data_IF_183012350461
#
_entry.id   IF_183012350461
#
_cell.length_a   1.000
_cell.length_b   1.000
_cell.length_c   1.000
_cell.angle_alpha   90.00
_cell.angle_beta   90.00
_cell.angle_gamma   90.00
#
_symmetry.space_group_name_H-M   'P 1'
#
loop_
_entity.id
_entity.type
_entity.pdbx_description
1 polymer ?
#
# COMPACT_ATOMS: atom_id res chain seq x y z
N UNK A 1 24.33 0.69 10.53
CA UNK A 1 24.01 0.96 12.29
C UNK A 1 23.32 -0.09 13.22
N UNK A 2 23.75 -0.18 13.89
CA UNK A 2 23.30 -1.45 14.52
C UNK A 2 21.26 -1.46 15.01
N UNK A 3 21.01 -2.32 14.10
CA UNK A 3 19.65 -2.46 14.77
C UNK A 3 19.70 -4.20 15.04
N UNK A 4 18.30 -3.95 15.58
CA UNK A 4 18.28 -5.67 15.88
C UNK A 4 17.70 -6.77 15.08
N UNK A 5 18.54 -7.92 14.95
CA UNK A 5 18.05 -8.89 13.49
C UNK A 5 17.34 -9.90 14.74
N UNK A 6 17.14 -9.53 15.62
CA UNK A 6 16.06 -10.94 16.76
C UNK A 6 14.99 -9.65 17.19
N UNK A 7 13.59 -9.98 17.08
CA UNK A 7 12.50 -9.27 17.98
C UNK A 7 13.29 -9.05 19.35
N UNK A 8 13.02 -8.03 20.17
CA UNK A 8 13.30 -7.78 21.37
C UNK A 8 12.19 -7.90 22.11
N UNK A 9 10.98 -7.11 21.10
CA UNK A 9 9.71 -7.13 22.01
C UNK A 9 9.08 -8.29 20.69
N UNK A 10 8.06 -9.45 21.05
CA UNK A 10 7.70 -9.80 20.17
C UNK A 10 6.68 -9.53 19.70
N UNK A 11 6.08 -9.85 18.49
CA UNK A 11 4.39 -9.72 17.89
C UNK A 11 3.07 -10.15 18.73
N UNK A 12 2.71 -9.85 18.96
CA UNK A 12 1.20 -10.42 19.85
C UNK A 12 0.97 -11.30 18.41
N UNK A 13 0.55 -12.36 18.53
CA UNK A 13 -0.34 -13.77 17.82
C UNK A 13 -1.75 -12.35 17.33
N UNK A 14 -2.83 -12.61 16.20
CA UNK A 14 -3.57 -12.58 16.24
C UNK A 14 -4.98 -12.64 17.16
N UNK A 15 -5.08 -13.84 17.50
CA UNK A 15 -5.75 -14.07 18.60
C UNK A 15 -5.49 -13.66 19.81
N UNK A 16 -4.67 -13.05 20.01
CA UNK A 16 -3.92 -12.56 21.52
C UNK A 16 -4.45 -10.77 21.73
N UNK A 17 -4.97 -10.24 20.24
CA UNK A 17 -5.33 -8.84 19.77
C UNK A 17 -6.83 -8.63 20.27
N UNK A 18 -7.33 -7.60 20.60
CA UNK A 18 -8.55 -7.51 20.70
C UNK A 18 -9.43 -7.27 19.07
N UNK A 19 -10.50 -7.44 19.18
CA UNK A 19 -11.13 -7.35 17.69
C UNK A 19 -10.72 -6.26 16.84
N UNK A 20 -10.70 -4.89 17.05
CA UNK A 20 -10.45 -3.95 16.57
C UNK A 20 -8.67 -3.40 15.95
N UNK A 21 -8.25 -4.21 16.80
CA UNK A 21 -6.48 -4.30 16.49
C UNK A 21 -6.45 -5.77 15.33
N UNK A 22 -7.19 -7.06 15.39
CA UNK A 22 -7.29 -7.80 14.46
C UNK A 22 -7.56 -7.75 13.34
N UNK A 23 -8.77 -6.54 13.11
CA UNK A 23 -8.57 -5.80 11.61
C UNK A 23 -7.70 -4.68 11.19
N UNK A 24 -6.89 -3.89 11.93
CA UNK A 24 -5.86 -3.20 11.72
C UNK A 24 -4.75 -4.70 10.91
N UNK A 25 -4.09 -4.88 11.55
CA UNK A 25 -2.99 -5.98 11.31
C UNK A 25 -3.40 -6.88 10.17
N UNK A 26 -4.51 -7.06 10.44
CA UNK A 26 -5.26 -7.49 8.86
C UNK A 26 -4.33 -6.82 7.39
N UNK A 27 -4.58 -5.31 7.43
CA UNK A 27 -4.71 -4.72 6.28
C UNK A 27 -3.43 -4.55 5.84
N UNK A 28 -2.14 -5.43 6.39
CA UNK A 28 -0.76 -5.40 6.02
C UNK A 28 0.20 -4.56 6.74
N UNK A 29 0.08 -3.98 7.75
CA UNK A 29 1.16 -3.61 8.42
C UNK A 29 1.16 -4.39 9.40
N UNK A 30 1.13 -5.93 9.57
CA UNK A 30 0.61 -7.02 10.68
C UNK A 30 1.85 -6.65 11.52
N UNK A 31 3.11 -6.44 11.58
CA UNK A 31 4.07 -6.88 12.73
C UNK A 31 4.21 -5.57 13.47
N UNK A 32 4.17 -4.49 12.89
CA UNK A 32 4.28 -3.48 13.96
C UNK A 32 3.25 -3.38 14.02
N UNK A 33 2.36 -3.29 13.99
CA UNK A 33 0.60 -3.16 14.81
C UNK A 33 0.91 -4.35 16.23
N UNK A 34 1.22 -5.81 15.40
CA UNK A 34 1.03 -6.83 16.33
C UNK A 34 2.41 -5.89 17.68
N UNK A 35 2.89 -5.46 17.48
CA UNK A 35 4.21 -4.84 17.96
C UNK A 35 3.84 -3.92 19.31
N UNK A 36 3.14 -3.30 18.51
CA UNK A 36 2.81 -1.54 19.12
C UNK A 36 1.36 -2.38 19.60
N UNK A 37 0.39 -3.10 19.35
CA UNK A 37 -0.62 -3.54 20.57
C UNK A 37 0.08 -4.16 21.98
N UNK A 38 1.65 -4.14 21.72
CA UNK A 38 1.35 -4.20 23.59
C UNK A 38 1.40 -2.78 24.59
N UNK A 39 0.99 -1.65 23.96
CA UNK A 39 1.12 -0.94 24.07
C UNK A 39 0.04 0.03 23.18
N UNK A 40 -1.24 0.13 23.82
CA UNK A 40 -2.63 0.31 23.27
C UNK A 40 -2.65 1.30 22.45
N UNK A 41 -1.96 2.38 23.81
CA UNK A 41 -2.39 4.11 23.90
C UNK A 41 -1.65 4.52 23.25
N UNK A 42 -0.27 3.71 23.46
CA UNK A 42 0.75 4.31 22.02
C UNK A 42 0.31 4.16 20.38
N UNK A 43 -0.47 2.70 20.49
CA UNK A 43 -0.54 2.34 19.30
C UNK A 43 -1.99 3.27 18.75
N UNK A 44 -2.87 3.75 19.23
CA UNK A 44 -4.09 4.46 19.20
C UNK A 44 -3.47 6.12 18.64
N UNK A 45 -2.65 6.71 19.60
CA UNK A 45 -2.27 7.83 19.59
C UNK A 45 -1.15 7.88 18.19
N UNK A 46 -0.64 7.27 18.15
CA UNK A 46 0.79 7.05 17.32
C UNK A 46 -0.43 7.16 15.54
N UNK A 47 -1.09 5.91 15.98
CA UNK A 47 -2.09 5.66 14.70
C UNK A 47 -2.60 6.53 14.14
N UNK A 48 -3.37 8.08 15.03
CA UNK A 48 -3.69 8.39 14.50
C UNK A 48 -3.39 9.33 13.88
N UNK A 49 -2.05 10.21 14.24
CA UNK A 49 -0.99 10.88 13.25
C UNK A 49 -0.80 10.33 12.27
N UNK A 50 -0.46 8.84 12.37
CA UNK A 50 0.10 8.38 11.17
C UNK A 50 -0.94 7.94 9.99
N UNK A 51 -2.14 7.49 10.22
CA UNK A 51 -3.35 7.81 9.56
C UNK A 51 -3.48 9.06 8.91
N UNK A 52 -3.39 10.39 9.93
CA UNK A 52 -3.64 11.98 9.34
C UNK A 52 -2.32 11.94 8.16
N UNK A 53 -0.95 11.92 8.47
CA UNK A 53 -0.19 11.53 6.94
C UNK A 53 -0.32 10.93 5.85
N UNK A 54 -0.69 9.55 6.16
CA UNK A 54 -0.47 8.86 5.19
C UNK A 54 -1.69 9.25 4.15
N UNK A 55 -3.05 9.27 4.70
CA UNK A 55 -4.27 9.72 4.02
C UNK A 55 -5.32 10.97 4.17
N UNK A 56 -4.50 11.51 4.94
CA UNK A 56 -5.61 12.91 5.21
C UNK A 56 -4.74 14.35 4.88
N UNK A 57 -3.33 14.19 4.53
CA UNK A 57 -2.16 15.11 4.37
C UNK A 57 -2.71 15.92 3.09
N UNK A 58 -1.76 17.16 2.90
CA UNK A 58 -1.67 17.53 1.73
C UNK A 58 -0.49 17.10 0.77
N UNK A 59 0.07 16.45 1.41
CA UNK A 59 1.50 16.03 0.34
C UNK A 59 0.73 15.30 -0.72
N UNK A 60 1.21 15.38 -1.85
CA UNK A 60 0.71 14.43 -3.07
C UNK A 60 1.56 12.87 -2.64
N UNK A 61 0.69 11.65 -2.81
CA UNK A 61 1.29 10.45 -2.54
C UNK A 61 2.59 10.11 -3.18
N UNK A 62 3.13 10.41 -4.12
CA UNK A 62 4.40 10.24 -4.68
C UNK A 62 5.32 10.62 -3.79
N UNK A 63 5.15 12.33 -3.53
CA UNK A 63 6.62 13.04 -2.93
C UNK A 63 6.19 12.94 -0.98
N UNK A 64 5.27 12.10 -0.82
CA UNK A 64 4.98 11.92 0.33
C UNK A 64 5.99 10.16 0.64
N UNK A 65 5.74 9.36 -0.22
CA UNK A 65 6.30 8.18 0.19
C UNK A 65 8.02 8.26 -0.26
N UNK A 66 8.32 9.22 -1.04
CA UNK A 66 9.31 9.60 -1.15
C UNK A 66 10.07 10.07 -0.61
N UNK A 67 9.35 11.09 0.22
CA UNK A 67 10.29 11.24 1.77
C UNK A 67 10.50 10.56 2.77
N UNK A 68 9.38 9.53 3.11
CA UNK A 68 9.47 8.33 3.92
C UNK A 68 10.32 7.38 3.62
N UNK A 69 10.56 7.07 2.26
CA UNK A 69 11.85 6.47 1.82
C UNK A 69 12.79 6.86 2.25
N UNK A 70 13.05 8.17 1.82
CA UNK A 70 14.91 8.77 1.83
C UNK A 70 14.80 8.51 3.58
N UNK A 71 13.80 8.95 5.02
CA UNK A 71 14.01 8.98 6.15
C UNK A 71 14.42 7.31 6.73
N UNK A 72 14.06 6.53 6.01
CA UNK A 72 14.63 4.57 5.75
C UNK A 72 15.86 4.65 5.63
N UNK A 73 16.15 5.34 4.46
CA UNK A 73 17.84 5.38 3.90
C UNK A 73 17.84 5.92 5.30
N UNK A 74 17.83 7.28 5.69
CA UNK A 74 19.11 8.05 6.84
C UNK A 74 19.18 7.62 8.13
N UNK A 75 18.28 6.13 8.44
CA UNK A 75 17.91 5.74 9.53
C UNK A 75 18.44 4.23 9.78
N UNK A 76 18.77 4.51 7.97
CA UNK A 76 19.07 2.66 8.31
C UNK A 76 17.70 1.53 8.65
N UNK A 77 16.78 2.11 8.35
CA UNK A 77 15.22 1.62 8.37
C UNK A 77 14.76 0.37 7.55
N UNK A 78 15.08 -1.13 7.75
CA UNK A 78 14.72 -1.69 6.38
C UNK A 78 13.23 -2.06 6.58
N UNK A 79 12.81 -2.20 7.77
CA UNK A 79 11.26 -2.33 7.69
C UNK A 79 10.24 -0.95 7.66
N UNK A 80 10.96 -0.15 7.59
CA UNK A 80 10.10 1.24 6.50
C UNK A 80 9.96 1.27 5.34
N UNK A 81 11.50 0.96 4.89
CA UNK A 81 11.32 0.75 3.43
C UNK A 81 10.97 -0.52 2.72
N UNK A 82 10.84 -1.46 3.68
CA UNK A 82 9.57 -2.69 2.89
C UNK A 82 8.52 -2.41 2.77
N UNK A 83 7.86 -1.57 3.69
CA UNK A 83 6.27 -1.56 3.78
C UNK A 83 6.31 0.09 2.84
N UNK A 84 7.17 0.79 2.94
CA UNK A 84 6.67 2.10 1.58
C UNK A 84 7.59 2.18 0.74
N UNK A 85 7.99 1.36 0.24
CA UNK A 85 8.18 0.89 -1.22
C UNK A 85 7.31 0.27 -2.22
N UNK A 86 6.67 -0.64 -2.16
CA UNK A 86 4.73 -0.73 -2.57
C UNK A 86 4.47 0.48 -2.43
N UNK A 87 4.23 0.79 -1.33
CA UNK A 87 3.38 1.87 -0.68
C UNK A 87 3.77 3.65 -2.07
N UNK A 88 4.75 3.70 -2.36
CA UNK A 88 5.19 4.80 -2.99
C UNK A 88 5.38 4.16 -4.60
N UNK A 89 5.19 3.49 -5.06
CA UNK A 89 4.58 2.78 -6.45
C UNK A 89 2.66 2.92 -6.14
N UNK A 90 2.70 2.52 -5.49
CA UNK A 90 1.00 3.01 -5.05
C UNK A 90 0.34 4.57 -5.51
N UNK A 91 1.59 5.12 -4.54
CA UNK A 91 1.34 6.60 -4.35
C UNK A 91 1.47 7.46 -6.25
N UNK A 92 2.12 6.70 -7.28
CA UNK A 92 2.47 7.40 -8.18
C UNK A 92 4.01 7.21 -8.59
N UNK A 93 4.90 7.30 -7.72
CA UNK A 93 6.30 7.19 -7.98
C UNK A 93 6.53 5.99 -8.80
N UNK A 94 8.04 5.78 -9.50
CA UNK A 94 8.04 4.75 -10.59
C UNK A 94 9.42 4.51 -9.99
N UNK A 95 9.86 2.76 -9.88
CA UNK A 95 10.87 2.30 -9.83
C UNK A 95 12.39 2.85 -10.04
N UNK A 96 12.29 3.81 -11.35
CA UNK A 96 13.54 4.55 -11.44
C UNK A 96 13.86 5.52 -9.90
N UNK A 97 12.50 6.48 -10.00
CA UNK A 97 12.69 7.45 -8.54
C UNK A 97 13.20 6.33 -7.38
N UNK A 98 12.76 5.18 -7.12
CA UNK A 98 12.69 5.14 -5.86
C UNK A 98 14.28 4.45 -5.77
N UNK A 99 14.62 3.82 -6.82
CA UNK A 99 15.85 3.11 -6.99
C UNK A 99 17.37 4.25 -6.83
N UNK A 100 17.32 5.67 -7.37
CA UNK A 100 17.38 6.89 -7.14
C UNK A 100 17.57 7.47 -5.79
N UNK A 101 16.78 6.90 -5.26
CA UNK A 101 16.95 7.59 -3.81
C UNK A 101 18.43 6.92 -2.88
N UNK A 102 18.53 6.24 -3.74
CA UNK A 102 19.93 5.43 -2.95
C UNK A 102 21.40 5.91 -3.77
N UNK A 103 20.96 6.75 -4.46
CA UNK A 103 21.89 7.20 -5.97
C UNK A 103 22.29 8.84 -4.81
N UNK A 104 23.75 9.16 -4.45
CA UNK A 104 24.16 10.59 -4.23
C UNK A 104 24.50 11.17 -5.39
N UNK A 105 24.30 10.51 -6.54
CA UNK A 105 24.49 11.88 -7.43
C UNK A 105 23.05 11.61 -8.37
N UNK A 106 22.29 11.23 -8.11
CA UNK A 106 20.59 11.34 -8.58
C UNK A 106 20.59 12.79 -8.42
N UNK A 107 19.83 13.11 -9.91
CA UNK A 107 19.27 14.42 -10.15
C UNK A 107 17.72 14.62 -9.83
N UNK A 108 17.15 15.57 -8.86
CA UNK A 108 15.89 15.60 -8.65
C UNK A 108 15.41 17.02 -9.66
N UNK A 109 13.91 17.10 -9.79
CA UNK A 109 13.00 18.17 -9.61
C UNK A 109 13.28 18.91 -8.76
N UNK A 110 13.56 20.30 -8.82
CA UNK A 110 14.20 21.65 -7.60
C UNK A 110 12.83 21.12 -6.63
N UNK A 111 11.68 21.26 -6.99
CA UNK A 111 10.29 20.97 -5.80
C UNK A 111 10.41 19.56 -5.20
N UNK A 112 11.29 18.63 -5.60
CA UNK A 112 11.11 17.15 -5.00
C UNK A 112 12.69 16.90 -4.48
N UNK A 113 13.67 17.51 -4.74
CA UNK A 113 14.97 18.65 -4.23
C UNK A 113 15.15 18.73 -3.12
N UNK A 114 14.53 19.54 -2.83
CA UNK A 114 14.12 20.57 -1.62
C UNK A 114 13.25 19.56 -0.59
N UNK A 115 12.85 18.94 -1.12
CA UNK A 115 12.20 17.64 0.11
C UNK A 115 13.07 16.79 0.21
N UNK A 116 13.73 16.14 -0.17
CA UNK A 116 14.67 15.13 0.13
C UNK A 116 15.56 15.65 0.67
N UNK A 117 16.16 17.00 0.48
CA UNK A 117 17.21 18.00 0.98
C UNK A 117 16.76 18.13 2.63
N UNK A 118 15.50 18.84 2.73
CA UNK A 118 15.08 18.80 4.20
C UNK A 118 14.70 17.94 5.03
N UNK A 119 14.73 16.40 4.09
CA UNK A 119 14.74 14.93 5.53
C UNK A 119 15.86 14.95 5.66
N UNK A 120 17.23 15.03 4.43
CA UNK A 120 18.52 15.23 4.81
C UNK A 120 18.92 15.77 6.47
N UNK A 121 18.97 17.17 5.87
CA UNK A 121 18.90 18.05 7.21
C UNK A 121 18.13 17.89 8.40
N UNK A 122 17.00 17.57 8.54
CA UNK A 122 16.07 17.01 9.74
C UNK A 122 16.47 15.59 10.45
N UNK A 123 17.18 15.12 9.48
CA UNK A 123 17.54 13.46 9.93
C UNK A 123 19.06 13.46 10.59
N UNK A 124 19.69 14.92 9.63
CA UNK A 124 20.91 14.65 10.35
C UNK A 124 21.07 15.76 11.42
N UNK A 125 20.81 16.67 11.56
CA UNK A 125 20.92 18.10 11.83
C UNK A 125 20.01 18.49 13.01
N UNK A 126 18.33 18.13 12.93
CA UNK A 126 17.17 18.16 13.31
C UNK A 126 16.55 19.86 13.16
N UNK A 127 17.68 20.35 11.92
CA UNK A 127 17.33 21.63 11.28
C UNK A 127 16.93 21.53 9.93
N UNK A 128 16.33 22.70 9.47
CA UNK A 128 15.84 22.45 8.21
C UNK A 128 16.90 24.33 7.60
N UNK A 129 17.82 24.20 6.49
CA UNK A 129 18.57 25.63 6.33
C UNK A 129 17.47 26.41 5.71
N UNK A 130 18.46 27.87 5.83
CA UNK A 130 17.40 28.74 5.40
C UNK A 130 17.97 28.42 3.64
N UNK A 131 18.48 27.98 2.67
CA UNK A 131 18.92 27.86 1.06
C UNK A 131 17.59 26.91 1.61
N UNK A 132 17.39 25.16 2.01
CA UNK A 132 16.33 24.13 1.73
C UNK A 132 15.07 24.59 1.94
N UNK A 133 15.05 25.67 3.15
CA UNK A 133 13.65 26.43 3.52
C UNK A 133 13.09 27.46 2.45
N UNK A 134 14.18 28.34 2.06
CA UNK A 134 13.79 29.44 0.48
C UNK A 134 13.03 28.48 -0.51
N UNK A 135 13.98 27.20 -0.89
CA UNK A 135 13.30 26.46 -1.83
C UNK A 135 12.10 25.92 -1.91
N UNK A 136 11.72 25.27 -0.60
CA UNK A 136 10.22 24.43 -0.36
C UNK A 136 9.30 25.79 -0.54
N UNK A 137 9.60 26.86 0.15
CA UNK A 137 8.28 27.91 0.21
C UNK A 137 8.63 29.06 -1.18
N UNK A 138 9.44 28.25 -2.30
CA UNK A 138 9.06 28.54 -3.66
C UNK A 138 8.05 27.80 -4.50
N UNK A 139 7.84 26.72 -3.81
CA UNK A 139 6.35 25.68 -4.09
C UNK A 139 5.58 25.59 -3.37
N UNK A 140 5.41 25.47 -1.93
CA UNK A 140 4.60 25.02 -1.13
C UNK A 140 4.54 25.90 -0.15
N UNK A 141 2.72 26.04 0.12
CA UNK A 141 2.79 27.01 1.67
C UNK A 141 2.85 26.34 2.81
N UNK A 142 2.70 26.87 3.77
CA UNK A 142 3.23 27.06 4.89
C UNK A 142 2.42 25.71 5.66
N UNK A 143 1.51 24.86 5.17
CA UNK A 143 0.43 23.74 5.64
C UNK A 143 1.68 22.47 5.24
N UNK A 144 2.17 22.74 4.06
CA UNK A 144 2.77 21.72 3.75
C UNK A 144 4.19 21.70 3.99
N UNK A 145 4.84 22.60 4.28
CA UNK A 145 5.92 22.73 4.86
C UNK A 145 6.01 22.25 6.41
N UNK A 146 4.73 22.48 6.98
CA UNK A 146 4.78 21.90 8.77
C UNK A 146 4.49 20.53 8.15
N UNK A 147 3.51 19.97 6.93
CA UNK A 147 3.39 18.70 7.21
C UNK A 147 4.71 18.11 6.42
N UNK A 148 5.56 18.30 6.10
CA UNK A 148 6.71 18.01 5.67
C UNK A 148 7.90 17.62 6.84
N UNK A 149 7.84 18.61 7.58
CA UNK A 149 8.53 18.46 9.18
C UNK A 149 7.97 17.74 10.24
N UNK A 150 6.55 17.37 9.99
CA UNK A 150 6.16 16.33 10.86
C UNK A 150 6.24 14.85 10.26
N UNK A 151 6.22 14.56 8.90
CA UNK A 151 6.49 13.69 8.37
C UNK A 151 7.54 13.44 8.48
N UNK A 152 8.61 13.74 8.24
CA UNK A 152 10.09 13.34 8.44
C UNK A 152 10.16 13.34 10.35
N UNK A 153 9.74 13.88 10.87
CA UNK A 153 9.87 13.70 12.10
C UNK A 153 9.02 12.37 13.08
N UNK A 154 7.85 12.27 12.96
CA UNK A 154 7.23 10.61 12.81
C UNK A 154 8.07 9.17 12.43
N UNK A 155 8.33 9.57 11.14
CA UNK A 155 8.89 8.44 10.39
C UNK A 155 10.17 8.22 10.87
N UNK A 156 10.98 9.93 11.44
CA UNK A 156 12.42 9.13 12.31
C UNK A 156 12.38 8.52 13.32
N UNK A 157 10.78 8.97 14.17
CA UNK A 157 10.58 8.20 15.52
C UNK A 157 10.49 6.58 15.17
N UNK A 158 9.87 6.72 14.22
CA UNK A 158 9.27 5.29 13.81
C UNK A 158 10.80 4.11 13.18
N UNK A 159 11.28 4.87 12.66
CA UNK A 159 12.39 3.88 12.35
C UNK A 159 13.23 3.85 13.36
N UNK A 160 13.34 4.75 14.47
CA UNK A 160 14.01 4.23 15.94
C UNK A 160 13.19 3.57 16.30
N UNK A 161 12.14 3.51 16.67
CA UNK A 161 11.01 2.32 17.11
C UNK A 161 11.47 0.77 16.31
N UNK A 162 11.37 0.66 15.25
CA UNK A 162 11.13 -0.18 14.44
C UNK A 162 12.55 -0.96 15.04
N UNK A 163 13.63 -0.35 15.18
CA UNK A 163 14.92 -0.74 14.41
C UNK A 163 15.09 -0.97 16.14
N UNK A 164 15.07 -0.30 17.36
CA UNK A 164 15.23 -0.85 18.65
C UNK A 164 14.15 -1.97 18.65
N UNK A 165 13.34 -2.76 18.73
CA UNK A 165 12.29 -3.17 19.26
C UNK A 165 12.23 -4.53 18.02
N UNK A 166 13.38 -4.11 17.00
CA UNK A 166 13.52 -5.39 16.25
C UNK A 166 12.59 -5.71 15.44
N UNK A 167 11.88 -5.12 15.02
CA UNK A 167 10.30 -5.94 14.07
C UNK A 167 11.12 -6.15 12.43
N UNK A 168 10.10 -7.64 12.64
CA UNK A 168 11.26 -8.34 11.28
C UNK A 168 10.80 -7.78 10.18
N UNK A 169 11.10 -7.94 9.25
CA UNK A 169 10.96 -7.56 7.82
C UNK A 169 10.32 -9.05 7.40
N UNK A 170 8.98 -8.74 6.99
CA UNK A 170 8.41 -9.98 5.90
C UNK A 170 9.29 -10.82 4.82
N UNK A 171 9.38 -11.85 4.66
CA UNK A 171 10.11 -12.90 3.43
C UNK A 171 8.92 -12.06 2.06
N UNK A 172 9.99 -12.27 1.04
CA UNK A 172 9.30 -11.11 -0.41
C UNK A 172 9.21 -9.94 -0.47
N UNK A 173 9.34 -9.38 1.03
CA UNK A 173 9.61 -7.69 0.55
C UNK A 173 11.63 -7.06 0.65
N UNK A 174 10.88 -5.97 -0.55
CA UNK A 174 12.07 -5.23 -1.05
C UNK A 174 13.43 -4.88 -0.06
N UNK A 175 14.44 -5.23 -0.11
CA UNK A 175 16.00 -4.34 1.14
C UNK A 175 16.16 -3.29 0.93
N UNK A 176 16.39 -3.18 1.90
CA UNK A 176 16.43 -1.33 2.11
C UNK A 176 17.65 -0.64 0.96
N UNK A 177 17.08 0.52 0.27
CA UNK A 177 17.46 0.99 -0.96
C UNK A 177 17.39 0.24 -2.06
N UNK A 178 17.03 -0.97 -2.36
CA UNK A 178 16.37 -2.21 -3.51
C UNK A 178 15.05 -1.53 -4.08
N UNK A 179 14.70 -0.96 -4.94
CA UNK A 179 13.49 -0.78 -5.63
C UNK A 179 12.24 -2.21 -5.50
N UNK A 180 11.42 -2.25 -5.41
CA UNK A 180 10.23 -3.43 -5.25
C UNK A 180 10.51 -4.13 -6.31
N UNK A 181 10.26 -5.49 -6.01
CA UNK A 181 10.39 -6.41 -7.50
C UNK A 181 9.11 -5.95 -8.41
N UNK A 182 8.99 -5.75 -9.86
CA UNK A 182 8.11 -5.62 -10.67
C UNK A 182 7.01 -6.57 -10.52
N UNK A 183 6.12 -6.00 -10.29
CA UNK A 183 4.76 -6.84 -10.22
C UNK A 183 4.11 -7.07 -11.21
N UNK A 184 4.78 -8.62 -11.26
CA UNK A 184 4.36 -9.31 -12.78
C UNK A 184 2.94 -9.88 -12.10
N UNK A 185 1.99 -9.58 -12.66
CA UNK A 185 1.00 -10.61 -12.77
C UNK A 185 1.40 -11.95 -12.94
N UNK A 186 0.75 -12.97 -11.76
CA UNK A 186 1.04 -14.79 -11.80
C UNK A 186 0.44 -15.02 -13.55
N UNK A 187 1.63 -15.99 -13.66
CA UNK A 187 1.11 -16.74 -15.34
C UNK A 187 -0.05 -17.16 -14.94
N UNK A 188 -1.16 -16.79 -16.24
CA UNK A 188 -2.65 -17.45 -16.41
C UNK A 188 -3.32 -18.34 -16.02
N UNK A 189 -3.60 -18.71 -14.54
CA UNK A 189 -4.07 -19.74 -14.21
C UNK A 189 -4.54 -20.90 -15.11
N UNK A 190 -4.11 -22.49 -15.55
CA UNK A 190 -5.12 -22.79 -16.54
C UNK A 190 -6.41 -22.46 -16.73
N UNK A 191 -7.00 -22.17 -18.04
CA UNK A 191 -8.39 -21.89 -18.33
C UNK A 191 -9.36 -23.20 -17.94
N UNK A 192 -10.45 -22.89 -17.35
CA UNK A 192 -11.54 -23.83 -17.41
C UNK A 192 -12.62 -24.59 -18.61
N UNK A 193 -12.91 -25.09 -18.64
CA UNK A 193 -14.13 -25.20 -20.24
C UNK A 193 -15.40 -24.92 -19.32
N UNK A 194 -15.62 -24.49 -18.57
CA UNK A 194 -17.40 -23.82 -18.57
C UNK A 194 -18.16 -23.63 -19.35
N UNK A 195 -17.34 -23.54 -20.90
CA UNK A 195 -18.30 -22.57 -21.48
C UNK A 195 -19.28 -21.58 -21.97
N UNK A 196 -19.09 -20.86 -20.63
CA UNK A 196 -19.24 -19.19 -20.70
C UNK A 196 -19.10 -18.66 -21.21
N UNK A 197 -19.31 -17.32 -21.55
CA UNK A 197 -18.55 -16.27 -22.97
C UNK A 197 -19.13 -14.75 -22.20
N UNK A 198 -19.76 -14.84 -20.83
CA UNK A 198 -20.00 -13.47 -20.41
C UNK A 198 -19.26 -13.22 -18.73
N UNK A 199 -19.07 -12.19 -18.33
CA UNK A 199 -19.09 -11.76 -17.38
C UNK A 199 -19.45 -12.40 -16.19
N UNK A 200 -20.67 -12.55 -16.38
CA UNK A 200 -21.54 -12.81 -14.92
C UNK A 200 -20.91 -14.68 -14.75
N UNK A 201 -20.98 -14.34 -13.00
CA UNK A 201 -20.60 -15.75 -12.44
C UNK A 201 -19.21 -15.80 -11.07
N UNK A 202 -19.28 -16.62 -10.72
CA UNK A 202 -18.14 -16.49 -9.25
C UNK A 202 -16.98 -16.49 -10.09
N UNK A 203 -15.79 -15.67 -9.41
CA UNK A 203 -14.21 -15.65 -9.95
C UNK A 203 -13.60 -15.98 -8.88
N UNK A 204 -12.38 -16.99 -8.87
CA UNK A 204 -11.02 -16.65 -8.31
C UNK A 204 -10.68 -15.56 -8.59
N UNK A 205 -10.04 -14.82 -8.22
CA UNK A 205 -9.48 -13.60 -8.92
C UNK A 205 -8.00 -13.38 -7.73
N UNK A 206 -6.98 -13.15 -8.17
CA UNK A 206 -5.87 -13.18 -7.81
C UNK A 206 -5.14 -11.32 -7.72
N UNK A 207 -5.12 -10.35 -7.15
CA UNK A 207 -4.79 -9.14 -6.71
C UNK A 207 -3.34 -9.05 -6.45
N UNK A 208 -2.47 -8.82 -7.08
CA UNK A 208 -0.88 -8.54 -7.13
C UNK A 208 -0.89 -7.33 -6.73
N UNK A 209 -0.06 -7.62 -5.51
CA UNK A 209 0.23 -6.17 -4.90
C UNK A 209 2.13 -6.32 -4.27
N UNK A 210 2.70 -5.11 -4.36
CA UNK A 210 4.11 -5.32 -4.20
C UNK A 210 4.53 -5.95 -2.79
N UNK A 211 3.32 -5.44 -2.01
CA UNK A 211 3.44 -5.84 -0.76
C UNK A 211 3.35 -7.79 -0.26
N UNK A 212 2.56 -8.51 -1.71
CA UNK A 212 2.09 -9.87 -1.41
C UNK A 212 1.02 -9.98 -2.34
N UNK A 213 0.69 -11.24 -3.55
CA UNK A 213 -0.49 -11.62 -3.75
C UNK A 213 -1.50 -11.79 -2.72
N UNK A 214 -2.78 -11.73 -3.14
CA UNK A 214 -4.19 -12.04 -2.21
C UNK A 214 -5.04 -12.48 -3.32
N UNK A 215 -5.38 -13.95 -3.21
CA UNK A 215 -6.72 -14.43 -3.62
C UNK A 215 -8.14 -14.03 -3.31
N UNK A 216 -9.17 -13.50 -3.87
CA UNK A 216 -10.16 -13.57 -3.39
C UNK A 216 -11.62 -13.70 -4.43
N UNK A 217 -12.69 -13.63 -3.86
CA UNK A 217 -14.06 -14.41 -4.82
C UNK A 217 -14.25 -13.33 -4.97
N UNK A 218 -14.95 -12.80 -6.53
CA UNK A 218 -15.71 -12.06 -7.03
C UNK A 218 -16.79 -12.34 -8.17
N UNK A 219 -17.87 -12.43 -6.97
CA UNK A 219 -19.34 -12.83 -7.73
C UNK A 219 -19.83 -11.27 -8.83
N UNK A 220 -19.94 -11.85 -9.95
CA UNK A 220 -20.13 -10.36 -11.13
C UNK A 220 -21.85 -11.32 -11.49
N UNK A 221 -22.57 -9.73 -11.74
CA UNK A 221 -24.30 -10.22 -12.08
C UNK A 221 -24.47 -8.97 -13.20
N UNK A 222 -24.79 -9.35 -14.63
CA UNK A 222 -25.33 -8.31 -15.09
C UNK A 222 -26.45 -8.18 -15.57
N UNK A 223 -27.38 -7.12 -15.79
CA UNK A 223 -28.10 -6.36 -16.25
C UNK A 223 -27.94 -5.15 -17.27
N UNK A 224 -28.16 -5.52 -18.84
CA UNK A 224 -27.84 -5.03 -20.32
C UNK A 224 -26.20 -4.39 -19.87
N UNK A 225 -25.64 -3.45 -19.45
CA UNK A 225 -24.70 -2.55 -19.61
C UNK A 225 -24.52 -2.73 -18.28
N UNK A 226 -25.13 -2.79 -17.10
CA UNK A 226 -24.69 -2.55 -15.70
C UNK A 226 -24.26 -4.04 -14.84
N UNK A 227 -23.28 -3.58 -14.32
CA UNK A 227 -22.14 -4.81 -13.53
C UNK A 227 -22.61 -4.52 -11.97
N UNK A 228 -23.08 -5.50 -11.40
CA UNK A 228 -23.34 -5.85 -9.92
C UNK A 228 -22.93 -7.08 -9.60
N UNK A 229 -22.81 -7.10 -8.28
CA UNK A 229 -22.33 -8.11 -7.18
C UNK A 229 -20.98 -8.08 -6.21
N UNK A 230 -20.56 -8.65 -5.64
CA UNK A 230 -19.65 -8.25 -4.66
C UNK A 230 -18.12 -9.37 -4.32
N UNK A 231 -17.19 -8.80 -4.28
CA UNK A 231 -15.86 -9.06 -3.76
C UNK A 231 -16.03 -9.77 -2.30
N UNK A 232 -15.42 -11.21 -2.26
CA UNK A 232 -15.33 -11.92 -0.63
C UNK A 232 -14.17 -11.89 -0.75
N UNK A 233 -13.71 -11.79 0.57
CA UNK A 233 -12.34 -11.56 1.21
C UNK A 233 -12.42 -13.21 1.89
N UNK A 234 -11.58 -14.04 1.64
CA UNK A 234 -11.84 -15.13 2.36
C UNK A 234 -10.81 -15.46 3.71
N UNK A 235 -9.42 -14.35 3.35
CA UNK A 235 -9.31 -14.48 5.01
C UNK A 235 -9.68 -13.21 5.68
N UNK A 236 -10.17 -12.16 5.51
CA UNK A 236 -11.13 -11.72 6.66
C UNK A 236 -12.35 -11.92 6.67
N UNK A 237 -12.94 -12.70 5.81
CA UNK A 237 -14.41 -13.02 5.79
C UNK A 237 -15.49 -11.80 5.54
N UNK A 238 -15.14 -10.87 4.64
CA UNK A 238 -15.63 -9.75 4.41
C UNK A 238 -16.28 -9.64 3.38
N UNK A 239 -17.64 -8.97 3.07
CA UNK A 239 -17.64 -9.06 1.52
C UNK A 239 -17.89 -7.80 0.97
N UNK A 240 -17.24 -7.75 0.19
CA UNK A 240 -17.35 -5.83 -0.69
C UNK A 240 -18.16 -5.40 -1.38
N UNK A 241 -19.58 -4.58 -1.13
CA UNK A 241 -20.05 -4.64 -2.54
C UNK A 241 -19.92 -3.72 -3.58
N UNK A 242 -20.32 -4.14 -4.90
CA UNK A 242 -19.88 -3.26 -6.06
C UNK A 242 -20.98 -2.38 -5.54
N UNK A 243 -20.63 -1.24 -6.11
CA UNK A 243 -21.79 0.50 -5.83
C UNK A 243 -21.85 0.84 -6.90
N UNK A 244 -21.22 0.46 -8.07
CA UNK A 244 -21.34 1.11 -9.62
C UNK A 244 -20.71 -0.03 -10.57
N UNK A 245 -20.59 0.26 -11.80
CA UNK A 245 -20.42 -0.79 -12.85
C UNK A 245 -21.02 -0.80 -14.14
N UNK A 246 -20.07 -0.71 -15.03
CA UNK A 246 -20.71 -1.48 -16.66
C UNK A 246 -20.06 -2.55 -17.71
N UNK A 247 -20.50 -2.59 -18.01
CA UNK A 247 -20.09 -3.93 -18.84
C UNK A 247 -20.03 -3.45 -20.59
N UNK A 248 -19.16 -3.64 -21.26
CA UNK A 248 -19.02 -3.36 -22.87
C UNK A 248 -18.68 -4.25 -23.03
N UNK A 249 -18.87 -5.35 -24.06
CA UNK A 249 -18.75 -6.66 -24.46
C UNK A 249 -18.05 -6.98 -23.68
N UNK A 250 -16.50 -7.54 -24.03
CA UNK A 250 -15.66 -8.48 -22.78
C UNK A 250 -15.04 -7.18 -21.54
N UNK A 251 -15.27 -5.98 -21.82
CA UNK A 251 -14.74 -5.39 -21.05
C UNK A 251 -15.54 -4.87 -19.59
N UNK A 252 -14.95 -4.96 -18.37
CA UNK A 252 -15.92 -4.86 -17.39
C UNK A 252 -14.93 -3.90 -16.52
N UNK A 253 -15.77 -2.77 -16.25
CA UNK A 253 -15.50 -1.52 -15.00
C UNK A 253 -16.45 -1.31 -13.80
N UNK A 254 -15.41 -1.57 -12.58
CA UNK A 254 -16.75 -1.19 -11.63
C UNK A 254 -15.57 -0.84 -10.56
N UNK A 255 -16.57 0.41 -9.84
CA UNK A 255 -16.09 0.27 -8.07
C UNK A 255 -16.87 -0.40 -7.16
N UNK A 256 -16.29 -0.75 -6.17
CA UNK A 256 -16.56 -1.35 -5.02
C UNK A 256 -16.02 -0.41 -3.66
N UNK A 257 -16.90 -0.60 -2.60
CA UNK A 257 -16.66 0.23 -1.52
C UNK A 257 -16.03 -0.76 -0.67
N UNK A 258 -14.92 -0.28 0.09
CA UNK A 258 -14.73 -0.99 1.06
C UNK A 258 -15.26 0.41 2.44
N UNK A 259 -16.13 -0.62 3.81
CA UNK A 259 -16.52 0.13 4.38
C UNK A 259 -15.76 -0.71 6.24
N UNK A 260 -14.96 -1.89 6.17
CA UNK A 260 -14.60 -2.27 7.15
C UNK A 260 -13.21 -2.99 6.60
N UNK A 261 -12.11 -2.51 7.32
CA UNK A 261 -12.25 -1.32 9.02
C UNK A 261 -12.08 -0.13 8.43
N UNK A 262 -11.59 0.25 6.86
CA UNK A 262 -11.73 2.09 6.63
C UNK A 262 -12.33 1.91 5.72
N UNK A 263 -13.19 3.30 5.35
CA UNK A 263 -13.68 3.55 3.91
C UNK A 263 -12.82 3.97 2.85
N UNK A 264 -12.80 3.12 2.27
CA UNK A 264 -12.43 3.36 0.65
C UNK A 264 -12.68 2.88 -0.71
N UNK A 265 -12.54 3.35 -1.62
CA UNK A 265 -12.63 3.03 -2.90
C UNK A 265 -11.73 2.09 -3.40
N UNK A 266 -12.35 1.15 -4.43
CA UNK A 266 -11.61 0.03 -4.86
C UNK A 266 -12.05 0.49 -6.29
N UNK A 267 -11.18 0.43 -7.26
CA UNK A 267 -11.35 0.73 -9.03
C UNK A 267 -10.89 -0.67 -9.59
N UNK A 268 -11.79 -1.18 -10.31
CA UNK A 268 -11.34 -2.36 -11.26
C UNK A 268 -11.85 -1.83 -12.25
N UNK A 269 -11.05 -2.70 -13.40
CA UNK A 269 -10.85 -2.53 -15.27
C UNK A 269 -10.35 -4.19 -15.25
N UNK A 270 -10.82 -4.78 -16.00
CA UNK A 270 -10.43 -5.84 -16.59
C UNK A 270 -11.19 -6.08 -17.66
N UNK A 271 -11.01 -7.21 -18.34
CA UNK A 271 -11.16 -8.04 -19.79
C UNK A 271 -11.87 -9.46 -19.43
N UNK A 272 -12.92 -10.48 -19.56
CA UNK A 272 -13.27 -11.23 -20.02
C UNK A 272 -13.08 -12.28 -20.73
N UNK A 273 -12.22 -13.44 -21.14
CA UNK A 273 -12.05 -14.16 -22.28
C UNK A 273 -12.18 -15.10 -21.65
N UNK A 274 -13.58 -15.70 -22.23
CA UNK A 274 -14.18 -17.07 -21.66
C UNK A 274 -14.35 -17.41 -20.02
N UNK A 275 -13.26 -17.94 -19.66
CA UNK A 275 -13.13 -18.32 -17.89
C UNK A 275 -11.57 -17.18 -17.21
N UNK A 276 -10.87 -16.46 -18.37
CA UNK A 276 -10.12 -16.11 -17.92
C UNK A 276 -10.24 -14.16 -17.57
N UNK A 277 -9.94 -14.15 -16.37
CA UNK A 277 -10.30 -12.49 -16.50
C UNK A 277 -9.40 -11.45 -16.01
N UNK A 278 -9.12 -10.57 -16.64
CA UNK A 278 -7.78 -10.00 -16.63
C UNK A 278 -7.94 -8.91 -16.48
N UNK A 279 -6.88 -7.51 -15.93
CA UNK A 279 -6.80 -6.35 -15.25
C UNK A 279 -6.38 -5.84 -14.61
N UNK A 280 -6.77 -4.87 -14.17
CA UNK A 280 -6.35 -4.33 -12.63
C UNK A 280 -7.33 -3.32 -11.63
N UNK A 281 -6.79 -3.37 -10.67
CA UNK A 281 -7.29 -3.05 -9.58
C UNK A 281 -6.58 -1.67 -9.09
N UNK A 282 -7.37 -0.34 -9.11
CA UNK A 282 -7.09 0.67 -8.43
C UNK A 282 -7.05 1.11 -7.00
N UNK A 283 -6.60 1.15 -5.99
CA UNK A 283 -7.15 1.52 -4.78
C UNK A 283 -7.24 2.80 -4.64
N UNK A 284 -7.86 3.87 -3.98
CA UNK A 284 -7.60 5.44 -3.70
C UNK A 284 -6.98 5.42 -2.96
N UNK A 285 -5.45 6.30 -3.47
CA UNK A 285 -4.78 6.54 -2.89
C UNK A 285 -3.09 5.76 -2.26
N UNK A 286 -3.78 4.32 -3.28
CA UNK A 286 -2.72 3.20 -2.87
C UNK A 286 -2.44 2.59 -4.11
N UNK A 287 -2.58 3.50 -5.68
CA UNK A 287 -2.55 3.16 -7.05
C UNK A 287 -3.02 1.84 -7.15
N UNK A 288 -2.55 1.49 -8.54
CA UNK A 288 -2.88 0.86 -9.41
C UNK A 288 -2.03 -0.54 -9.51
N UNK A 289 -2.76 -1.74 -9.79
CA UNK A 289 -2.27 -3.00 -9.28
C UNK A 289 -2.73 -4.54 -10.34
N UNK A 290 -2.01 -5.18 -10.16
CA UNK A 290 -2.38 -5.92 -12.04
C UNK A 290 -3.63 -7.44 -11.33
N UNK A 291 -4.44 -7.53 -11.86
CA UNK A 291 -5.51 -8.45 -11.60
C UNK A 291 -5.59 -9.63 -12.42
N UNK A 292 -5.42 -10.37 -11.67
CA UNK A 292 -5.80 -12.06 -12.96
C UNK A 292 -6.70 -13.00 -11.85
N UNK A 293 -7.48 -13.54 -12.76
CA UNK A 293 -8.48 -14.35 -12.54
C UNK A 293 -9.11 -15.65 -13.28
N UNK A 294 -9.67 -16.68 -12.59
CA UNK A 294 -10.32 -18.08 -12.96
C UNK A 294 -11.82 -17.66 -13.03
N UNK A 295 -12.36 -18.12 -13.49
CA UNK A 295 -13.96 -18.10 -13.53
C UNK A 295 -14.28 -19.89 -12.29
N UNK A 296 -14.74 -19.79 -11.46
CA UNK A 296 -15.18 -21.25 -10.72
C UNK A 296 -15.86 -21.90 -11.22
N UNK A 297 -16.00 -23.20 -11.73
CA UNK A 297 -16.59 -23.91 -12.20
C UNK A 297 -16.91 -24.21 -10.77
N UNK A 298 -18.73 -24.56 -10.66
CA UNK A 298 -19.48 -25.39 -9.63
C UNK A 298 -18.86 -26.67 -9.94
N UNK A 299 -19.26 -27.82 -8.84
CA UNK A 299 -19.37 -29.03 -9.15
C UNK A 299 -21.08 -29.26 -9.94
N UNK A 300 -20.33 -29.96 -10.79
CA UNK A 300 -21.64 -30.68 -11.51
C UNK A 300 -22.43 -31.40 -10.05
N UNK A 301 -23.59 -30.66 -10.02
CA UNK A 301 -24.94 -31.03 -8.86
C UNK A 301 -24.50 -32.52 -8.36
#
# INVERSE_FOLDING_TARGET
>A
MPHATIPRIPPLELDEMDPERQKLAKLGADTVIQVLARAPEVLQASGALGGYLLSRGKLHPRIRELAILRVALRCDAPYEWANHAPAALGGGATDAEIGALSDPDASWPPEDDAVLRAVDELCADVFVSDGTWTALAATRDHAEIIEILFLVGYYRMMAGFLNSAGVPVKPGQPALGEPPAPVVAPAQQVRPASGETGPDGSWKITFTHPAGSKDLLLDLGTDGTKVSGSIFDTQLKVTVPIVSGTVDGQKVTFTALVTDPARFEVSVTGTVDGDAFSGSVTVSGGGTFPLTGVREVSPSS
#
